data_IF_822463878097
#
_entry.id   IF_822463878097
#
_cell.length_a   1.000
_cell.length_b   1.000
_cell.length_c   1.000
_cell.angle_alpha   90.00
_cell.angle_beta   90.00
_cell.angle_gamma   90.00
#
_symmetry.space_group_name_H-M   'P 1'
#
loop_
_entity.id
_entity.type
_entity.pdbx_description
1 polymer ?
#
# COMPACT_ATOMS: atom_id res chain seq x y z
N UNK A 1 10.79 22.94 5.60
CA UNK A 1 9.61 22.50 5.43
C UNK A 1 9.59 21.67 6.37
N UNK A 2 8.84 21.05 7.24
CA UNK A 2 8.40 20.14 7.70
C UNK A 2 9.35 19.24 9.16
N UNK A 3 10.82 19.55 8.98
CA UNK A 3 11.95 19.35 9.96
C UNK A 3 11.74 20.03 10.91
N UNK A 4 10.78 19.91 11.67
CA UNK A 4 10.61 20.98 12.88
C UNK A 4 10.27 19.48 13.67
N UNK A 5 10.61 18.05 13.39
CA UNK A 5 10.17 17.17 14.23
C UNK A 5 11.83 17.07 14.78
N UNK A 6 12.83 17.77 14.27
CA UNK A 6 14.12 17.20 14.63
C UNK A 6 14.35 17.90 16.05
N UNK A 7 13.64 19.26 15.99
CA UNK A 7 13.74 19.87 17.66
C UNK A 7 13.17 19.43 18.73
N UNK A 8 12.07 18.65 18.52
CA UNK A 8 11.62 17.81 19.55
C UNK A 8 12.64 17.23 20.11
N UNK A 9 13.06 16.14 19.19
CA UNK A 9 14.39 15.04 19.51
C UNK A 9 15.22 15.84 20.35
N UNK A 10 15.66 16.86 19.96
CA UNK A 10 16.94 17.68 20.98
C UNK A 10 16.26 18.01 22.10
N UNK A 11 15.39 18.08 22.41
CA UNK A 11 14.49 18.39 23.76
C UNK A 11 15.12 17.31 24.97
N UNK A 12 15.24 15.95 24.62
CA UNK A 12 15.77 15.39 25.67
C UNK A 12 15.17 14.62 26.83
N UNK A 13 13.53 14.39 26.25
CA UNK A 13 12.15 14.19 27.22
C UNK A 13 13.06 12.80 27.87
N UNK A 14 13.99 12.37 28.67
CA UNK A 14 13.90 11.60 29.43
C UNK A 14 13.15 10.05 28.73
N UNK A 15 13.43 9.84 27.93
CA UNK A 15 12.49 8.55 27.49
C UNK A 15 11.25 8.54 26.76
N UNK A 16 11.10 9.80 26.79
CA UNK A 16 9.72 10.05 26.28
C UNK A 16 9.87 10.84 24.74
N UNK A 17 9.38 9.94 23.85
CA UNK A 17 9.22 10.04 22.71
C UNK A 17 8.23 11.21 22.10
N UNK A 18 8.38 12.38 21.48
CA UNK A 18 7.29 13.63 21.08
C UNK A 18 6.86 12.54 19.68
N UNK A 19 5.67 12.58 19.40
CA UNK A 19 5.48 12.32 17.87
C UNK A 19 5.53 13.03 17.35
N UNK A 20 6.54 13.38 15.92
CA UNK A 20 6.47 14.83 15.40
C UNK A 20 5.84 14.38 13.89
N UNK A 21 5.04 15.20 13.36
CA UNK A 21 4.62 15.02 11.80
C UNK A 21 5.05 15.89 11.09
N UNK A 22 5.53 15.98 10.31
CA UNK A 22 5.71 17.37 9.54
C UNK A 22 4.25 17.67 8.39
N UNK A 23 3.91 18.87 8.53
CA UNK A 23 3.19 18.98 7.65
C UNK A 23 3.18 19.21 6.36
N UNK A 24 2.23 18.48 5.66
CA UNK A 24 1.77 18.13 4.25
C UNK A 24 0.73 19.52 3.76
N UNK A 25 0.71 19.23 2.64
CA UNK A 25 -0.13 20.80 1.86
C UNK A 25 -1.25 19.76 1.17
N UNK A 26 -2.04 20.43 1.07
CA UNK A 26 -3.76 19.67 -0.12
C UNK A 26 -2.66 19.35 -1.17
N UNK A 27 -2.01 19.83 -1.89
CA UNK A 27 -1.52 19.53 -2.73
C UNK A 27 -0.80 18.15 -2.92
N UNK A 28 0.24 17.92 -2.33
CA UNK A 28 1.15 16.96 -2.07
C UNK A 28 0.12 15.47 -1.49
N UNK A 29 -1.03 16.36 -0.70
CA UNK A 29 -1.92 14.71 -0.79
C UNK A 29 -2.57 14.37 -1.88
N UNK A 30 -2.55 15.37 -3.09
CA UNK A 30 -3.54 15.22 -3.61
C UNK A 30 -2.81 14.30 -5.36
N UNK A 31 -1.40 14.84 -4.60
CA UNK A 31 -0.10 14.10 -5.62
C UNK A 31 -0.51 12.85 -5.83
N UNK A 32 -0.81 12.28 -4.35
CA UNK A 32 -0.66 10.70 -4.71
C UNK A 32 -1.92 9.92 -5.32
N UNK A 33 -2.15 8.95 -6.05
CA UNK A 33 -3.10 8.86 -6.72
C UNK A 33 -3.85 7.50 -6.14
N UNK A 34 -4.48 7.82 -5.05
CA UNK A 34 -4.72 6.57 -4.51
C UNK A 34 -6.30 6.08 -4.97
N UNK A 35 -6.50 4.78 -5.35
CA UNK A 35 -7.63 4.43 -5.62
C UNK A 35 -8.31 2.73 -5.12
N UNK A 36 -9.17 2.66 -5.44
CA UNK A 36 -9.67 1.46 -5.30
C UNK A 36 -9.73 0.51 -6.06
N UNK A 37 -9.58 -0.64 -5.81
CA UNK A 37 -9.82 -1.94 -7.13
C UNK A 37 -9.95 -2.96 -6.45
N UNK A 38 -10.27 -4.07 -7.66
CA UNK A 38 -10.74 -5.30 -6.82
C UNK A 38 -9.54 -6.30 -7.18
N UNK A 39 -9.39 -7.36 -6.48
CA UNK A 39 -7.85 -8.43 -6.38
C UNK A 39 -8.63 -9.24 -7.29
N UNK A 40 -8.37 -9.34 -8.46
CA UNK A 40 -8.76 -10.45 -9.45
C UNK A 40 -8.44 -11.83 -8.91
N UNK A 41 -6.55 -11.92 -9.32
CA UNK A 41 -5.95 -12.78 -9.02
C UNK A 41 -4.74 -12.72 -8.13
N UNK A 42 -4.52 -14.06 -7.54
CA UNK A 42 -3.21 -13.86 -6.93
C UNK A 42 -2.55 -15.24 -6.68
N UNK A 43 -1.34 -15.47 -6.70
CA UNK A 43 -0.09 -16.06 -7.45
C UNK A 43 0.80 -15.96 -6.38
N UNK A 44 1.37 -17.50 -6.43
CA UNK A 44 2.60 -17.44 -5.41
C UNK A 44 3.73 -17.17 -6.50
N UNK A 45 4.56 -16.36 -5.76
CA UNK A 45 6.24 -15.41 -6.22
C UNK A 45 7.25 -16.38 -5.56
N UNK A 46 7.75 -17.54 -6.41
CA UNK A 46 8.53 -18.11 -5.67
C UNK A 46 9.80 -17.77 -5.49
N UNK A 47 10.42 -16.59 -6.85
CA UNK A 47 11.09 -16.28 -6.70
C UNK A 47 11.44 -14.71 -5.79
N UNK A 48 10.10 -14.54 -5.49
CA UNK A 48 10.45 -13.42 -4.83
C UNK A 48 11.82 -13.34 -3.02
N UNK A 49 12.81 -12.50 -2.09
CA UNK A 49 13.21 -12.56 -1.36
C UNK A 49 12.51 -13.27 -0.72
N UNK A 50 11.93 -12.46 -0.31
CA UNK A 50 10.56 -13.20 1.28
C UNK A 50 9.90 -13.03 0.57
N UNK A 51 8.59 -14.26 1.30
CA UNK A 51 7.44 -14.46 1.36
C UNK A 51 6.70 -13.66 0.55
N UNK A 52 6.28 -13.87 -0.93
CA UNK A 52 5.10 -12.86 -1.17
C UNK A 52 4.13 -13.44 -2.48
N UNK A 53 2.57 -12.51 -2.90
CA UNK A 53 2.25 -13.59 -3.33
C UNK A 53 2.57 -12.22 -4.92
N UNK A 54 2.18 -12.72 -5.96
CA UNK A 54 1.70 -11.71 -7.39
C UNK A 54 0.30 -11.59 -7.54
N UNK A 55 -0.17 -10.03 -6.99
CA UNK A 55 -1.44 -9.90 -6.73
C UNK A 55 -1.84 -9.11 -8.15
N UNK A 56 -2.99 -9.24 -8.94
CA UNK A 56 -3.70 -9.13 -10.02
C UNK A 56 -4.71 -8.30 -9.58
N UNK A 57 -4.94 -6.58 -9.77
CA UNK A 57 -6.04 -5.73 -9.17
C UNK A 57 -6.71 -5.31 -10.58
N UNK A 58 -8.37 -5.11 -10.92
CA UNK A 58 -8.79 -4.52 -11.79
C UNK A 58 -9.01 -2.73 -11.00
N UNK A 59 -8.40 -2.33 -11.24
CA UNK A 59 -8.67 -0.52 -11.15
C UNK A 59 -9.80 -0.07 -11.64
N UNK A 60 -10.76 -0.57 -13.12
CA UNK A 60 -11.75 -0.37 -13.26
C UNK A 60 -11.22 0.05 -14.90
N UNK A 61 -12.29 0.58 -15.92
CA UNK A 61 -12.42 0.68 -16.91
C UNK A 61 -11.25 1.74 -17.39
N UNK A 62 -11.00 2.66 -16.61
CA UNK A 62 -10.09 3.75 -17.17
C UNK A 62 -8.71 3.57 -16.64
N UNK A 63 -8.72 3.17 -15.48
CA UNK A 63 -6.96 2.59 -15.19
C UNK A 63 -6.41 1.23 -15.80
N UNK A 64 -7.65 0.16 -15.65
CA UNK A 64 -7.19 -0.89 -16.00
C UNK A 64 -6.57 -2.01 -14.95
N UNK A 65 -6.28 -3.03 -15.41
CA UNK A 65 -5.85 -4.27 -14.01
C UNK A 65 -4.27 -3.90 -14.68
N UNK A 66 -3.95 -3.71 -12.97
CA UNK A 66 -2.49 -3.85 -12.94
C UNK A 66 -1.81 -5.22 -12.04
N UNK A 67 -0.51 -5.12 -11.95
CA UNK A 67 0.22 -6.47 -10.82
C UNK A 67 0.93 -5.56 -9.80
N UNK A 68 0.91 -6.28 -8.55
CA UNK A 68 2.22 -6.09 -7.87
C UNK A 68 2.74 -7.28 -7.14
N UNK A 69 3.92 -7.55 -6.49
CA UNK A 69 4.47 -7.98 -5.79
C UNK A 69 4.28 -7.84 -3.98
N UNK A 70 3.32 -8.21 -3.39
CA UNK A 70 2.82 -7.83 -2.12
C UNK A 70 3.22 -8.77 -0.91
N UNK A 71 3.72 -8.45 0.17
CA UNK A 71 4.13 -8.82 1.23
C UNK A 71 3.52 -9.64 2.38
N UNK A 72 2.57 -10.33 1.87
CA UNK A 72 0.96 -9.94 2.71
C UNK A 72 0.62 -11.92 3.02
N UNK A 73 1.72 -12.99 2.54
CA UNK A 73 1.47 -13.96 2.91
C UNK A 73 1.64 -14.81 4.32
N UNK A 74 1.85 -13.71 4.81
CA UNK A 74 2.03 -14.23 6.84
C UNK A 74 0.52 -14.04 7.11
N UNK A 75 -0.22 -13.17 6.79
CA UNK A 75 -1.71 -12.73 7.26
C UNK A 75 -2.69 -13.23 6.12
N UNK A 76 -2.89 -13.97 5.03
CA UNK A 76 -3.51 -13.92 4.43
C UNK A 76 -3.09 -15.66 3.07
N UNK A 77 -4.21 -16.14 3.20
CA UNK A 77 -4.63 -17.19 1.66
C UNK A 77 -5.17 -16.53 1.13
N UNK A 78 -4.05 -17.48 -0.41
CA UNK A 78 -4.26 -16.90 -1.84
C UNK A 78 -5.85 -16.58 -1.69
N UNK A 79 -6.90 -17.65 -1.22
CA UNK A 79 -8.11 -18.09 -1.49
C UNK A 79 -9.02 -16.51 -0.53
N UNK A 80 -8.50 -16.47 -0.22
CA UNK A 80 -9.37 -15.00 1.11
C UNK A 80 -9.28 -13.85 0.60
N UNK A 81 -7.96 -13.92 -0.20
CA UNK A 81 -7.57 -12.46 -1.10
C UNK A 81 -8.56 -12.05 -2.32
N UNK A 82 -8.48 -12.87 -3.37
CA UNK A 82 -9.90 -13.02 -4.48
C UNK A 82 -11.21 -12.47 -3.91
N UNK A 83 -11.37 -11.44 -4.69
CA UNK A 83 -12.75 -10.45 -4.71
C UNK A 83 -12.48 -10.07 -3.87
N UNK A 84 -11.38 -9.37 -3.14
CA UNK A 84 -11.62 -8.40 -2.22
C UNK A 84 -11.25 -6.59 -3.01
N UNK A 85 -12.00 -6.08 -2.17
CA UNK A 85 -11.34 -4.81 -2.38
C UNK A 85 -10.06 -3.87 -1.83
N UNK A 86 -9.43 -3.34 -2.49
CA UNK A 86 -8.50 -2.95 -1.85
C UNK A 86 -8.20 -1.67 -2.50
N UNK A 87 -6.93 -0.78 -1.41
CA UNK A 87 -6.37 0.64 -1.74
C UNK A 87 -4.96 0.37 -2.65
N UNK A 88 -4.89 1.28 -3.88
CA UNK A 88 -3.65 1.20 -4.23
C UNK A 88 -3.00 2.47 -4.52
N UNK A 89 -1.99 2.81 -4.52
CA UNK A 89 -1.28 3.84 -4.94
C UNK A 89 -0.71 3.82 -6.46
N UNK A 90 -1.16 4.24 -7.68
CA UNK A 90 -0.83 4.34 -8.66
C UNK A 90 0.26 4.60 -9.99
N UNK A 91 1.00 5.74 -8.77
CA UNK A 91 1.64 6.85 -9.56
C UNK A 91 3.21 6.83 -9.41
N UNK A 92 3.63 5.70 -8.25
CA UNK A 92 4.46 5.34 -8.53
C UNK A 92 5.29 4.73 -9.87
N UNK A 93 6.20 5.15 -10.35
CA UNK A 93 7.24 4.37 -11.27
C UNK A 93 6.99 3.11 -11.07
N UNK A 94 7.40 2.00 -12.08
CA UNK A 94 7.03 0.46 -12.06
C UNK A 94 8.23 0.26 -11.53
N UNK A 95 8.83 -0.83 -10.70
CA UNK A 95 9.57 -1.51 -10.22
C UNK A 95 9.82 -2.64 -10.44
N UNK A 96 10.78 -2.68 -11.32
CA UNK A 96 11.09 -4.29 -11.11
C UNK A 96 11.80 -5.06 -9.93
N UNK A 97 11.13 -6.28 -9.90
CA UNK A 97 10.83 -7.21 -8.71
C UNK A 97 11.32 -8.92 -9.39
N UNK A 98 12.37 -9.14 -9.78
CA UNK A 98 13.00 -10.45 -10.16
C UNK A 98 12.21 -10.72 -11.87
N UNK A 99 11.06 -11.66 -11.95
CA UNK A 99 10.76 -11.67 -13.32
C UNK A 99 9.62 -10.78 -13.31
N UNK A 100 8.90 -9.96 -12.44
CA UNK A 100 7.60 -9.15 -12.18
C UNK A 100 7.90 -8.00 -12.37
N UNK A 101 7.19 -6.85 -12.81
CA UNK A 101 7.24 -5.72 -12.29
C UNK A 101 5.94 -5.17 -11.86
N UNK A 102 6.38 -4.83 -10.41
CA UNK A 102 5.52 -3.83 -9.83
C UNK A 102 4.61 -2.85 -10.14
N UNK A 103 3.40 -2.59 -10.63
CA UNK A 103 3.01 -1.66 -11.52
C UNK A 103 2.20 -0.28 -10.34
N UNK A 104 2.10 -0.95 -9.20
CA UNK A 104 1.20 0.31 -7.88
C UNK A 104 1.90 -0.30 -6.63
N UNK A 105 1.31 0.51 -5.85
CA UNK A 105 1.51 0.39 -4.11
C UNK A 105 0.43 -0.47 -3.56
N UNK A 106 0.34 -2.16 -3.31
CA UNK A 106 -0.78 -2.22 -2.34
C UNK A 106 -0.99 -1.28 -0.96
N UNK A 107 -2.09 -0.99 -0.77
CA UNK A 107 -1.77 -0.19 0.65
C UNK A 107 -2.20 -0.91 2.05
N UNK A 108 -1.30 -1.01 2.97
CA UNK A 108 -1.59 -1.36 4.20
C UNK A 108 -1.23 -1.22 5.19
N UNK A 109 -1.44 -1.84 6.39
CA UNK A 109 -1.02 -1.63 7.60
C UNK A 109 0.55 -2.33 8.19
N UNK A 110 1.80 -1.93 8.87
CA UNK A 110 2.13 -2.69 9.79
C UNK A 110 2.08 -3.42 11.19
N UNK A 111 1.67 -4.17 11.21
CA UNK A 111 1.43 -4.97 12.48
C UNK A 111 3.09 -5.15 13.54
N UNK A 112 2.87 -4.78 14.50
CA UNK A 112 4.21 -5.08 15.59
C UNK A 112 4.72 -6.60 15.36
N UNK A 113 4.05 -7.54 14.84
CA UNK A 113 4.68 -8.65 14.37
C UNK A 113 4.93 -8.94 13.24
N UNK A 114 5.13 -8.21 12.40
CA UNK A 114 5.81 -7.72 11.34
C UNK A 114 4.91 -8.26 9.92
N UNK A 115 3.92 -8.69 10.17
CA UNK A 115 2.62 -8.67 9.26
C UNK A 115 1.66 -7.70 8.38
N UNK A 116 1.19 -7.59 7.46
CA UNK A 116 0.67 -6.46 6.40
C UNK A 116 -0.41 -6.80 6.58
N UNK A 117 -1.91 -6.09 7.40
CA UNK A 117 -3.35 -5.93 7.04
C UNK A 117 -3.56 -4.96 6.03
N UNK A 118 -4.33 -5.47 5.55
CA UNK A 118 -4.74 -4.63 4.10
C UNK A 118 -5.66 -3.37 4.72
N UNK A 119 -5.56 -2.64 3.88
CA UNK A 119 -6.36 -1.63 3.92
C UNK A 119 -7.47 -1.42 2.73
N UNK A 120 -8.70 -1.31 3.41
CA UNK A 120 -9.33 -1.59 2.08
C UNK A 120 -11.19 -0.69 2.89
N UNK A 121 -11.85 -0.53 1.67
CA UNK A 121 -13.19 -0.18 1.68
C UNK A 121 -13.55 -0.57 3.11
N UNK A 122 -14.29 0.32 3.89
CA UNK A 122 -14.71 -0.26 4.57
C UNK A 122 -16.58 -0.97 4.02
N UNK A 123 -16.73 -0.32 3.00
CA UNK A 123 -18.08 -0.66 1.92
C UNK A 123 -17.87 -0.89 0.41
N UNK A 124 -18.55 -1.76 -0.13
CA UNK A 124 -18.24 -1.56 -1.59
C UNK A 124 -18.44 -0.75 -2.40
N UNK A 125 -17.34 0.24 -3.23
CA UNK A 125 -17.46 1.63 -3.87
C UNK A 125 -16.65 0.67 -5.52
N UNK A 126 -17.06 1.90 -6.43
CA UNK A 126 -16.54 1.10 -7.68
C UNK A 126 -15.12 1.28 -7.42
N UNK A 127 -14.58 0.38 -8.61
CA UNK A 127 -13.01 0.24 -8.86
C UNK A 127 -12.61 1.43 -9.80
N UNK A 128 -12.01 1.94 -8.93
CA UNK A 128 -11.50 3.16 -9.60
C UNK A 128 -11.73 4.77 -8.88
N UNK A 129 -12.54 4.06 -8.05
CA UNK A 129 -13.11 5.33 -6.54
C UNK A 129 -11.55 5.81 -6.27
N UNK A 130 -11.75 7.29 -5.92
CA UNK A 130 -10.75 7.66 -5.54
C UNK A 130 -10.37 7.91 -4.34
N UNK A 131 -9.52 7.97 -3.53
CA UNK A 131 -9.40 8.18 -2.09
C UNK A 131 -8.93 9.22 -1.73
N UNK A 132 -9.80 10.46 -1.19
CA UNK A 132 -10.11 11.89 -0.61
C UNK A 132 -10.09 11.99 0.44
#
# INVERSE_FOLDING_TARGET
MGVECIADRSLGWGGTTLFCMPEITWSQFEAVEMRAGTIVTVDEFPQARKPAYIITVDFGAEIGVRRTSAQVKTIYGRDELVGRQVMGVLNFPPKQIGPVMSEFLLVGFYREDGGVVLAVPERPVQNGARVG
#
